data_IF_148423777788
#
_entry.id   IF_148423777788
#
_cell.length_a   1.000
_cell.length_b   1.000
_cell.length_c   1.000
_cell.angle_alpha   90.00
_cell.angle_beta   90.00
_cell.angle_gamma   90.00
#
_symmetry.space_group_name_H-M   'P 1'
#
loop_
_entity.id
_entity.type
_entity.pdbx_description
1 polymer ?
#
# COMPACT_ATOMS: atom_id res chain seq x y z
N UNK A 1 27.76 -56.89 56.69
CA UNK A 1 26.53 -56.23 56.53
C UNK A 1 26.58 -55.09 56.76
N UNK A 2 27.61 -54.08 57.73
CA UNK A 2 27.89 -53.15 58.37
C UNK A 2 28.85 -52.65 56.82
N UNK A 3 29.38 -52.88 55.90
CA UNK A 3 30.61 -52.35 55.19
C UNK A 3 29.75 -52.34 53.95
N UNK A 4 28.27 -53.04 53.59
CA UNK A 4 27.42 -52.70 52.50
C UNK A 4 26.30 -51.81 52.63
N UNK A 5 25.92 -51.39 53.90
CA UNK A 5 25.17 -50.23 54.51
C UNK A 5 25.90 -49.02 54.20
N UNK A 6 27.15 -48.72 54.99
CA UNK A 6 27.72 -47.61 54.67
C UNK A 6 28.08 -46.91 52.75
N UNK A 7 28.36 -47.93 51.98
CA UNK A 7 28.75 -47.77 50.85
C UNK A 7 27.33 -47.49 50.22
N UNK A 8 25.81 -48.06 50.76
CA UNK A 8 24.84 -47.43 50.04
C UNK A 8 24.71 -45.91 50.80
N UNK A 9 25.34 -45.69 51.92
CA UNK A 9 25.07 -44.60 52.31
C UNK A 9 25.54 -43.26 51.51
N UNK A 10 27.18 -44.00 51.73
CA UNK A 10 28.28 -42.89 50.53
C UNK A 10 27.79 -42.61 49.24
N UNK A 11 27.24 -43.79 48.61
CA UNK A 11 26.69 -43.43 47.25
C UNK A 11 25.24 -42.35 47.05
N UNK A 12 24.35 -42.54 47.85
CA UNK A 12 23.21 -41.48 48.35
C UNK A 12 23.78 -40.21 48.46
N UNK A 13 24.80 -40.04 49.40
CA UNK A 13 25.43 -38.80 49.97
C UNK A 13 26.00 -38.33 48.35
N UNK A 14 26.83 -39.27 47.61
CA UNK A 14 27.10 -38.20 46.54
C UNK A 14 26.17 -38.18 45.22
N UNK A 15 25.07 -38.78 44.87
CA UNK A 15 23.95 -38.63 44.29
C UNK A 15 23.31 -37.43 44.56
N UNK A 16 22.57 -36.81 46.22
CA UNK A 16 21.82 -35.82 46.37
C UNK A 16 23.14 -34.64 46.30
N UNK A 17 24.27 -34.83 46.22
CA UNK A 17 25.04 -33.36 46.10
C UNK A 17 25.62 -33.48 45.43
N UNK A 18 25.63 -34.38 43.86
CA UNK A 18 25.41 -34.24 42.68
C UNK A 18 23.94 -33.52 41.60
N UNK A 19 23.36 -34.26 42.33
CA UNK A 19 21.56 -33.63 41.66
C UNK A 19 21.71 -31.87 42.59
N UNK A 20 22.20 -31.75 43.82
CA UNK A 20 22.15 -30.00 44.28
C UNK A 20 23.02 -29.63 43.27
N UNK A 21 24.33 -30.06 43.02
CA UNK A 21 24.93 -29.03 42.55
C UNK A 21 24.56 -28.44 40.76
N UNK A 22 23.50 -29.86 40.36
CA UNK A 22 22.76 -30.01 38.50
C UNK A 22 21.98 -28.67 38.95
N UNK A 23 21.27 -28.96 39.95
CA UNK A 23 19.78 -27.97 40.38
C UNK A 23 20.70 -25.99 40.25
N UNK A 24 21.94 -25.90 40.86
CA UNK A 24 22.26 -24.72 41.29
C UNK A 24 23.14 -24.18 39.58
N UNK A 25 23.40 -25.40 39.06
CA UNK A 25 24.03 -24.69 37.44
C UNK A 25 23.17 -24.71 36.54
N UNK A 26 21.59 -25.34 36.73
CA UNK A 26 20.52 -24.93 36.18
C UNK A 26 19.61 -23.13 36.76
N UNK A 27 19.83 -22.80 38.11
CA UNK A 27 19.52 -22.08 38.51
C UNK A 27 20.40 -20.50 38.52
N UNK A 28 21.74 -21.12 38.24
CA UNK A 28 22.76 -19.95 37.91
C UNK A 28 22.51 -19.58 36.39
N UNK A 29 22.66 -20.45 35.57
CA UNK A 29 21.95 -20.25 33.97
C UNK A 29 20.85 -19.50 33.99
N UNK A 30 19.91 -20.23 34.29
CA UNK A 30 18.41 -19.40 34.17
C UNK A 30 18.51 -17.83 35.18
N UNK A 31 19.57 -17.34 35.99
CA UNK A 31 19.66 -15.85 36.32
C UNK A 31 20.56 -15.50 35.12
N UNK A 32 21.45 -15.80 34.59
CA UNK A 32 22.03 -15.51 33.52
C UNK A 32 21.29 -14.86 32.50
N UNK A 33 20.39 -16.54 32.04
CA UNK A 33 19.82 -16.08 31.21
C UNK A 33 18.57 -14.35 31.55
N UNK A 34 17.93 -14.66 32.50
CA UNK A 34 17.76 -12.92 33.32
C UNK A 34 18.07 -11.80 33.22
N UNK A 35 18.85 -12.06 33.23
CA UNK A 35 20.25 -10.79 33.19
C UNK A 35 20.75 -10.72 31.63
N UNK A 36 21.00 -11.74 30.76
CA UNK A 36 20.75 -11.29 29.17
C UNK A 36 19.44 -10.43 28.72
N UNK A 37 18.40 -11.10 28.93
CA UNK A 37 17.52 -10.73 28.73
C UNK A 37 16.91 -9.04 29.44
N UNK A 38 17.09 -8.59 30.38
CA UNK A 38 17.25 -7.77 31.14
C UNK A 38 18.30 -6.37 30.27
N UNK A 39 19.44 -6.70 29.86
CA UNK A 39 20.69 -6.11 28.96
C UNK A 39 20.11 -6.20 27.54
N UNK A 40 19.52 -7.15 26.73
CA UNK A 40 18.77 -6.97 25.41
C UNK A 40 17.48 -5.68 25.71
N UNK A 41 16.95 -6.21 26.59
CA UNK A 41 15.37 -4.65 26.89
C UNK A 41 15.83 -3.28 26.65
N UNK A 42 17.11 -3.54 27.66
CA UNK A 42 17.81 -2.40 27.65
C UNK A 42 18.46 -1.68 26.49
N UNK A 43 19.27 -2.13 26.35
CA UNK A 43 19.95 -2.45 24.92
C UNK A 43 19.06 -2.08 23.25
N UNK A 44 17.55 -2.82 23.64
CA UNK A 44 16.49 -2.26 22.16
C UNK A 44 16.27 -1.30 22.60
N UNK A 45 15.88 -0.68 24.16
CA UNK A 45 15.47 0.68 23.92
C UNK A 45 15.99 1.95 23.18
N UNK A 46 17.54 1.58 24.19
CA UNK A 46 18.36 2.85 23.68
C UNK A 46 18.44 2.83 22.08
N UNK A 47 18.80 1.29 21.23
CA UNK A 47 18.66 1.37 19.75
C UNK A 47 17.75 2.02 19.29
N UNK A 48 16.26 1.58 19.61
CA UNK A 48 15.14 2.37 19.28
C UNK A 48 14.87 4.04 19.33
N UNK A 49 15.52 4.61 20.69
CA UNK A 49 15.63 5.59 20.73
C UNK A 49 16.44 6.42 19.58
N UNK A 50 17.66 5.72 19.48
CA UNK A 50 18.42 6.68 18.34
C UNK A 50 17.87 6.02 17.31
N UNK A 51 17.18 5.05 16.23
CA UNK A 51 16.70 5.11 15.66
C UNK A 51 15.44 6.07 15.20
N UNK A 52 14.69 6.32 16.08
CA UNK A 52 13.66 7.51 16.08
C UNK A 52 14.13 8.98 15.58
N UNK A 53 15.36 9.43 16.40
CA UNK A 53 16.25 10.54 16.27
C UNK A 53 16.92 10.17 14.55
N UNK A 54 16.97 9.16 14.14
CA UNK A 54 18.01 9.19 12.85
C UNK A 54 16.53 9.46 11.90
N UNK A 55 15.29 9.52 12.12
CA UNK A 55 13.98 9.54 11.26
C UNK A 55 13.88 10.90 11.14
N UNK A 56 13.82 11.44 12.99
CA UNK A 56 13.76 12.94 12.64
C UNK A 56 14.70 13.43 12.17
N UNK A 57 16.18 13.30 11.94
CA UNK A 57 17.20 13.67 10.95
C UNK A 57 16.87 13.68 10.32
N UNK A 58 16.43 12.52 9.49
CA UNK A 58 16.43 12.49 7.98
C UNK A 58 15.38 12.81 7.18
N UNK A 59 14.12 13.19 8.03
CA UNK A 59 13.09 13.71 7.61
C UNK A 59 13.27 15.14 7.39
N UNK A 60 13.82 15.98 8.07
CA UNK A 60 14.36 17.44 8.06
C UNK A 60 15.69 17.29 7.02
N UNK A 61 16.33 16.93 7.03
CA UNK A 61 17.55 16.28 6.02
C UNK A 61 16.89 16.31 3.81
N UNK A 62 16.12 15.84 3.98
CA UNK A 62 15.78 15.95 2.75
C UNK A 62 14.39 16.91 2.56
N UNK A 63 14.28 17.47 3.08
CA UNK A 63 12.98 19.04 3.08
C UNK A 63 11.74 18.44 3.09
N UNK A 64 10.80 19.37 3.69
CA UNK A 64 9.75 19.34 4.00
C UNK A 64 8.66 20.18 3.50
N UNK A 65 7.41 20.20 3.30
CA UNK A 65 6.39 21.16 2.12
C UNK A 65 6.49 22.44 2.71
N UNK A 66 6.38 22.20 4.49
CA UNK A 66 6.46 23.80 4.63
C UNK A 66 7.31 23.92 6.13
N UNK A 67 7.72 25.27 6.49
CA UNK A 67 9.05 25.08 7.63
C UNK A 67 8.01 25.27 8.87
N UNK A 68 6.41 25.57 9.38
CA UNK A 68 5.57 25.02 10.34
C UNK A 68 5.45 23.88 10.19
N UNK A 69 5.54 22.91 10.86
CA UNK A 69 5.43 21.71 11.42
C UNK A 69 5.52 21.15 12.16
N UNK A 70 4.44 20.21 13.29
CA UNK A 70 4.76 19.23 14.17
C UNK A 70 5.52 18.29 13.85
N UNK A 71 6.52 17.44 14.55
CA UNK A 71 7.27 15.99 14.79
C UNK A 71 7.19 15.56 15.94
N UNK A 72 6.64 14.29 15.77
CA UNK A 72 6.41 13.39 16.12
C UNK A 72 7.80 12.34 16.17
N UNK A 73 7.50 11.24 16.71
CA UNK A 73 8.60 10.42 17.08
C UNK A 73 9.20 9.69 15.46
N UNK A 74 8.76 9.39 14.78
CA UNK A 74 8.63 8.87 13.33
C UNK A 74 8.14 9.31 12.13
N UNK A 75 7.26 10.41 12.47
CA UNK A 75 6.41 11.00 11.36
C UNK A 75 6.66 12.77 11.83
N UNK A 76 6.23 13.37 10.92
CA UNK A 76 6.19 14.95 10.78
C UNK A 76 4.63 15.43 10.11
N UNK A 77 3.83 16.68 10.38
CA UNK A 77 3.20 17.16 9.76
C UNK A 77 2.60 18.11 10.06
N UNK A 78 2.30 19.08 8.61
CA UNK A 78 1.46 20.05 9.18
C UNK A 78 -0.36 20.09 9.40
N UNK A 79 -0.61 20.46 10.38
CA UNK A 79 -2.16 20.34 10.68
C UNK A 79 -2.72 22.00 10.22
N UNK A 80 -3.82 21.78 8.74
CA UNK A 80 -4.44 22.95 8.54
C UNK A 80 -5.84 22.86 9.61
N UNK A 81 -5.92 23.76 10.68
CA UNK A 81 -6.96 24.17 11.09
C UNK A 81 -8.10 24.36 10.32
N UNK A 82 -8.30 25.25 9.12
CA UNK A 82 -9.16 25.68 8.79
C UNK A 82 -9.77 24.17 8.29
N UNK A 83 -9.20 23.14 7.90
CA UNK A 83 -9.96 21.77 7.88
C UNK A 83 -9.70 20.51 8.77
N UNK A 84 -9.43 20.74 10.06
CA UNK A 84 -9.04 20.38 11.23
C UNK A 84 -8.68 18.97 10.65
N UNK A 85 -7.58 18.83 9.54
CA UNK A 85 -6.71 17.06 9.46
C UNK A 85 -5.40 17.99 9.35
N UNK A 86 -4.48 17.03 9.01
CA UNK A 86 -2.88 17.38 8.19
C UNK A 86 -3.33 17.78 6.99
N UNK A 87 -2.31 19.16 6.43
CA UNK A 87 -1.97 19.35 4.90
C UNK A 87 -1.37 17.93 4.46
N UNK A 88 -0.17 17.46 5.50
CA UNK A 88 0.88 16.37 4.63
C UNK A 88 1.03 16.15 6.01
N UNK A 89 1.20 15.00 5.98
CA UNK A 89 2.25 14.04 6.75
C UNK A 89 2.83 13.17 5.86
N UNK A 90 4.69 13.36 6.67
CA UNK A 90 5.56 12.91 5.87
C UNK A 90 6.24 11.40 7.04
N UNK A 91 6.71 10.73 6.85
CA UNK A 91 7.37 9.70 7.51
C UNK A 91 8.35 8.84 7.06
N UNK A 92 8.95 7.83 7.39
CA UNK A 92 10.07 6.77 6.65
C UNK A 92 9.77 5.89 7.06
N UNK A 93 9.18 4.95 5.54
CA UNK A 93 9.29 3.60 5.98
C UNK A 93 10.88 2.78 6.27
N UNK A 94 11.12 2.11 7.12
CA UNK A 94 12.05 1.38 7.60
C UNK A 94 11.96 0.35 6.72
N UNK A 95 13.76 -0.66 6.45
CA UNK A 95 13.45 -2.12 6.33
C UNK A 95 13.22 -3.02 7.47
N UNK A 96 13.06 -2.68 8.34
CA UNK A 96 12.10 -2.74 9.88
C UNK A 96 11.12 -3.61 9.87
N UNK A 97 10.19 -2.60 8.94
CA UNK A 97 9.01 -3.33 8.72
C UNK A 97 8.82 -4.87 8.37
N UNK A 98 9.69 -5.05 7.70
CA UNK A 98 9.80 -6.84 7.55
C UNK A 98 9.83 -7.60 8.91
N UNK A 99 10.33 -7.45 9.79
CA UNK A 99 10.82 -7.99 11.36
C UNK A 99 10.03 -7.35 12.14
N UNK A 100 9.06 -6.27 11.76
CA UNK A 100 9.01 -5.41 12.82
C UNK A 100 6.56 -6.58 13.59
N UNK A 101 6.88 -6.84 14.58
CA UNK A 101 5.63 -7.50 15.06
C UNK A 101 4.58 -6.51 16.30
N UNK A 102 5.12 -5.50 16.19
CA UNK A 102 3.96 -4.92 17.13
C UNK A 102 2.51 -4.68 16.82
N UNK A 103 1.64 -5.20 17.69
CA UNK A 103 0.23 -5.18 16.85
C UNK A 103 -0.21 -3.83 16.63
N UNK A 104 -1.53 -4.03 16.16
CA UNK A 104 -2.71 -3.00 16.31
C UNK A 104 -3.08 -2.49 17.60
N UNK A 105 -3.03 -1.39 18.12
CA UNK A 105 -3.43 -0.85 19.17
C UNK A 105 -5.15 -0.03 19.17
N UNK A 106 -5.16 0.38 18.10
CA UNK A 106 -6.71 1.37 17.86
C UNK A 106 -6.66 2.15 19.08
N UNK A 107 -5.63 2.90 19.61
CA UNK A 107 -5.47 3.73 20.48
C UNK A 107 -5.36 4.95 20.34
N UNK A 108 -6.86 5.50 19.64
CA UNK A 108 -7.26 7.07 18.21
C UNK A 108 -7.32 8.00 19.52
N UNK A 109 -6.72 9.42 19.71
CA UNK A 109 -6.75 10.12 20.64
C UNK A 109 -6.13 11.44 19.97
N UNK A 110 -6.87 12.45 20.59
CA UNK A 110 -6.10 13.62 20.35
C UNK A 110 -4.94 14.18 20.07
N UNK A 111 -4.46 14.66 19.28
CA UNK A 111 -2.58 15.04 19.34
C UNK A 111 -2.34 16.38 20.43
N UNK A 112 -1.67 15.62 21.15
CA UNK A 112 -1.46 17.02 22.42
C UNK A 112 -0.67 17.91 21.86
N UNK A 113 0.53 17.60 20.66
CA UNK A 113 1.08 19.03 19.90
C UNK A 113 0.36 19.63 19.28
N UNK A 114 -0.77 19.53 18.90
CA UNK A 114 -1.88 20.41 17.89
C UNK A 114 -2.23 21.60 19.11
N UNK A 115 -1.45 22.72 19.11
CA UNK A 115 -1.93 23.63 20.78
C UNK A 115 -3.37 24.17 20.45
N UNK A 116 -3.66 24.41 19.31
CA UNK A 116 -5.41 24.99 19.00
C UNK A 116 -6.30 23.46 19.63
N UNK A 117 -6.09 22.21 19.49
CA UNK A 117 -7.06 21.36 19.69
C UNK A 117 -6.95 20.08 18.03
N UNK A 118 -6.82 19.22 17.66
CA UNK A 118 -7.48 18.07 16.53
C UNK A 118 -8.69 18.04 17.12
N UNK A 119 -8.75 17.34 15.77
CA UNK A 119 -10.15 16.44 15.39
C UNK A 119 -10.01 15.39 16.83
N UNK A 120 -10.93 14.41 17.36
CA UNK A 120 -11.88 13.76 17.95
C UNK A 120 -12.35 12.69 17.13
N UNK A 121 -13.01 11.65 18.54
CA UNK A 121 -13.74 10.76 18.05
C UNK A 121 -15.26 11.07 17.68
N UNK A 122 -16.12 12.51 18.45
CA UNK A 122 -16.76 13.02 17.90
C UNK A 122 -17.51 13.60 16.59
N UNK A 123 -16.41 13.77 16.20
CA UNK A 123 -16.19 14.15 14.51
C UNK A 123 -16.29 12.87 13.53
N UNK A 124 -16.56 11.67 13.92
CA UNK A 124 -16.31 10.61 13.48
C UNK A 124 -17.56 9.70 13.50
N UNK A 125 -18.17 9.52 14.72
CA UNK A 125 -19.15 8.79 15.12
C UNK A 125 -19.67 8.92 16.83
N UNK A 126 -21.02 9.11 17.37
CA UNK A 126 -21.23 8.96 18.41
C UNK A 126 -21.24 7.64 19.42
N UNK A 127 -20.43 7.50 20.95
CA UNK A 127 -20.88 6.48 21.48
C UNK A 127 -21.44 6.53 22.28
N UNK A 128 -22.56 5.22 22.38
CA UNK A 128 -23.66 5.33 23.89
C UNK A 128 -23.49 4.02 24.51
N UNK A 129 -22.98 4.56 25.96
CA UNK A 129 -23.32 3.32 26.40
C UNK A 129 -24.22 2.62 26.65
N UNK A 130 -24.41 1.62 26.74
CA UNK A 130 -25.85 0.77 27.10
C UNK A 130 -25.53 0.43 28.57
N UNK A 131 -26.86 -0.35 28.73
CA UNK A 131 -26.94 -0.78 30.55
C UNK A 131 -26.16 -1.84 30.84
N UNK A 132 -25.95 -2.69 30.17
CA UNK A 132 -25.15 -4.19 29.90
C UNK A 132 -23.48 -3.27 29.60
N UNK A 133 -23.46 -2.57 30.20
CA UNK A 133 -21.84 -2.13 29.74
C UNK A 133 -21.29 -1.93 28.40
N UNK A 134 -21.90 -2.56 27.14
CA UNK A 134 -21.39 -2.43 25.66
C UNK A 134 -21.66 -0.97 25.05
N UNK A 135 -21.72 -0.77 24.06
CA UNK A 135 -21.69 0.24 23.48
C UNK A 135 -22.02 0.01 22.17
N UNK A 136 -23.25 1.22 21.50
CA UNK A 136 -23.74 1.27 20.55
C UNK A 136 -22.78 2.39 19.70
N UNK A 137 -22.64 2.51 18.19
CA UNK A 137 -22.07 3.44 17.43
C UNK A 137 -23.03 4.26 16.61
N UNK A 138 -23.07 5.44 16.22
CA UNK A 138 -23.89 5.74 15.22
C UNK A 138 -22.89 6.61 14.28
N UNK A 139 -22.27 6.14 13.45
CA UNK A 139 -20.96 6.58 12.58
C UNK A 139 -21.36 7.43 11.57
N UNK A 140 -20.86 8.71 11.12
CA UNK A 140 -21.07 9.21 10.11
C UNK A 140 -20.75 8.87 8.99
N UNK A 141 -20.41 7.74 8.42
CA UNK A 141 -19.87 7.73 7.05
C UNK A 141 -18.50 7.30 6.69
N UNK A 142 -17.72 7.72 7.12
CA UNK A 142 -16.44 8.04 7.28
C UNK A 142 -15.08 7.16 8.36
N UNK A 143 -14.25 6.64 7.84
CA UNK A 143 -13.66 5.82 8.72
C UNK A 143 -12.42 7.06 9.55
N UNK A 144 -11.93 6.80 10.32
CA UNK A 144 -10.60 7.57 10.38
C UNK A 144 -9.59 7.14 10.14
N UNK A 145 -8.86 7.59 8.41
CA UNK A 145 -8.08 7.24 7.65
C UNK A 145 -6.65 7.79 7.91
N UNK A 146 -5.56 6.61 8.14
CA UNK A 146 -4.48 7.29 8.45
C UNK A 146 -3.89 8.01 6.77
N UNK A 147 -3.13 8.91 7.46
CA UNK A 147 -2.53 9.51 6.79
C UNK A 147 -0.80 8.60 6.33
N UNK A 148 -0.19 8.58 7.70
CA UNK A 148 1.06 7.62 7.73
C UNK A 148 0.41 6.17 8.48
N UNK A 149 0.56 5.39 7.72
CA UNK A 149 -0.42 4.03 8.49
C UNK A 149 0.36 3.47 9.43
N UNK A 150 -0.43 2.60 10.29
CA UNK A 150 -0.08 2.01 11.73
C UNK A 150 1.26 1.06 11.51
N UNK A 151 0.74 0.85 10.32
CA UNK A 151 1.49 -0.83 9.48
C UNK A 151 2.98 -0.33 9.33
N UNK A 152 2.90 0.61 8.80
CA UNK A 152 4.22 1.37 8.78
C UNK A 152 5.33 1.50 9.63
N UNK A 153 4.92 1.31 11.46
CA UNK A 153 5.56 1.17 12.10
C UNK A 153 5.50 0.16 13.27
N UNK A 154 4.99 -0.64 12.67
CA UNK A 154 5.01 -1.93 13.89
C UNK A 154 6.61 -2.58 13.98
N UNK A 155 7.84 -1.98 13.98
CA UNK A 155 8.94 -1.70 14.75
C UNK A 155 9.00 -1.48 16.01
N UNK A 156 8.43 -0.40 16.70
CA UNK A 156 8.02 0.71 17.56
C UNK A 156 6.81 0.67 17.87
N UNK A 157 7.05 0.44 19.48
CA UNK A 157 5.28 0.55 20.22
C UNK A 157 5.11 2.20 20.19
N UNK A 158 5.78 2.86 20.55
CA UNK A 158 6.03 4.11 19.96
C UNK A 158 5.67 4.80 19.13
N UNK A 159 6.11 4.82 18.00
CA UNK A 159 5.77 5.56 16.87
C UNK A 159 4.45 4.63 16.32
N UNK A 160 4.16 3.71 16.43
CA UNK A 160 2.80 2.54 15.98
C UNK A 160 1.93 3.94 17.05
N UNK A 161 1.97 3.76 18.20
CA UNK A 161 0.83 4.29 19.02
C UNK A 161 0.60 6.38 18.61
N UNK A 162 1.86 6.62 18.46
CA UNK A 162 1.45 7.84 17.95
C UNK A 162 0.83 8.10 16.55
N UNK A 163 0.84 6.97 15.60
CA UNK A 163 0.35 7.03 14.32
C UNK A 163 -1.67 7.15 15.16
N UNK A 164 -1.84 7.03 15.78
CA UNK A 164 -3.25 6.79 16.00
C UNK A 164 -3.88 8.06 16.48
N UNK A 165 -2.91 9.41 16.53
CA UNK A 165 -3.33 10.31 16.91
C UNK A 165 -4.21 10.93 15.89
N UNK A 166 -5.26 11.83 15.95
CA UNK A 166 -6.24 12.45 14.84
C UNK A 166 -5.84 13.75 14.19
N UNK A 167 -4.59 14.05 14.74
CA UNK A 167 -3.64 15.01 13.64
C UNK A 167 -3.45 14.24 12.45
N UNK A 168 -3.13 12.84 12.40
CA UNK A 168 -2.56 12.02 11.13
C UNK A 168 -4.03 11.30 10.70
N UNK A 169 -5.54 11.65 10.82
CA UNK A 169 -6.48 11.16 10.42
C UNK A 169 -7.12 12.07 9.45
N UNK A 170 -7.61 11.68 8.63
CA UNK A 170 -8.29 12.33 7.35
C UNK A 170 -9.63 11.66 7.47
N UNK A 171 -11.00 12.11 6.91
CA UNK A 171 -12.37 11.29 6.72
C UNK A 171 -12.44 10.71 5.37
N UNK A 172 -12.50 9.43 5.56
CA UNK A 172 -12.26 8.51 4.48
C UNK A 172 -13.42 7.51 3.92
N UNK A 173 -14.08 7.40 3.07
CA UNK A 173 -15.20 6.83 3.17
C UNK A 173 -14.35 5.02 3.06
N UNK A 174 -15.30 4.28 3.81
CA UNK A 174 -15.40 2.92 3.75
C UNK A 174 -14.10 1.84 2.41
N UNK A 175 -14.89 1.73 1.51
CA UNK A 175 -14.25 1.32 0.80
C UNK A 175 -13.40 1.94 -0.26
N UNK A 176 -12.91 3.25 -0.19
CA UNK A 176 -11.37 3.92 -0.64
C UNK A 176 -10.75 3.59 0.13
N UNK A 177 -10.77 3.44 2.00
CA UNK A 177 -9.96 3.48 3.26
C UNK A 177 -9.53 2.42 3.05
N UNK A 178 -10.77 0.91 2.79
CA UNK A 178 -9.69 -0.27 3.34
C UNK A 178 -9.94 -1.25 2.34
N UNK A 179 -9.87 -0.67 0.85
CA UNK A 179 -9.62 -1.24 -0.09
C UNK A 179 -8.60 -0.66 -1.26
N UNK A 180 -8.65 0.17 -2.14
CA UNK A 180 -8.24 1.35 -3.10
C UNK A 180 -6.98 1.75 -2.51
N UNK A 181 -6.81 2.51 -1.59
CA UNK A 181 -5.81 2.81 -0.87
C UNK A 181 -4.97 1.95 0.37
N UNK A 182 -5.73 1.05 0.92
CA UNK A 182 -4.78 -0.19 1.93
C UNK A 182 -4.27 -1.14 0.75
N UNK A 183 -4.31 -1.05 -0.27
CA UNK A 183 -3.86 -2.08 -1.79
C UNK A 183 -2.25 -1.03 -2.16
N UNK A 184 -2.65 0.60 -2.58
CA UNK A 184 -1.59 1.31 -2.39
C UNK A 184 -0.35 1.35 -1.42
N UNK A 185 -0.54 1.33 0.00
CA UNK A 185 -0.24 1.63 1.04
C UNK A 185 0.81 -0.51 1.16
N UNK A 186 -0.46 -1.11 0.44
CA UNK A 186 0.53 -2.54 0.68
C UNK A 186 1.68 -2.40 -0.80
N UNK A 187 1.49 -1.64 -1.67
CA UNK A 187 1.99 -1.79 -2.77
C UNK A 187 3.19 -0.90 -2.31
N UNK A 188 3.73 -0.16 -1.63
CA UNK A 188 4.20 0.72 -1.16
C UNK A 188 5.38 0.14 -0.26
N UNK A 189 4.80 -0.58 1.19
CA UNK A 189 5.43 -1.84 1.75
C UNK A 189 6.46 -2.93 1.29
N UNK A 190 5.24 -2.92 0.08
CA UNK A 190 6.17 -4.27 -1.11
C UNK A 190 7.13 -3.74 -1.18
N UNK A 191 7.16 -2.66 -1.93
CA UNK A 191 8.38 -2.14 -2.03
C UNK A 191 9.91 -2.70 -1.43
N UNK A 192 9.52 -1.96 -0.33
CA UNK A 192 10.92 -2.79 0.80
C UNK A 192 10.70 -4.26 0.88
N UNK A 193 9.94 -4.79 1.43
CA UNK A 193 9.92 -6.50 1.02
C UNK A 193 10.86 -6.88 -0.19
N UNK A 194 11.05 -6.16 -1.38
CA UNK A 194 10.65 -6.78 -2.49
C UNK A 194 12.54 -6.10 -3.16
N UNK A 195 12.87 -5.05 -2.14
CA UNK A 195 14.59 -4.65 -2.24
C UNK A 195 14.79 -3.87 -0.49
N UNK A 196 15.09 -5.54 -0.24
CA UNK A 196 15.69 -5.51 1.33
C UNK A 196 17.32 -4.09 1.72
N UNK A 197 16.93 -3.44 1.92
CA UNK A 197 17.91 -2.98 2.68
C UNK A 197 17.65 -1.02 2.42
N UNK A 198 16.37 -1.15 1.30
CA UNK A 198 15.78 0.24 0.81
C UNK A 198 15.03 1.19 1.84
N UNK A 199 14.86 2.01 2.15
CA UNK A 199 14.28 3.15 2.59
C UNK A 199 12.97 4.12 2.12
N UNK A 200 12.04 3.82 2.68
CA UNK A 200 11.44 4.79 1.91
C UNK A 200 11.14 6.09 2.43
N UNK A 201 11.21 7.96 1.93
CA UNK A 201 10.48 8.84 2.10
C UNK A 201 8.97 8.97 1.92
N UNK A 202 8.07 9.29 2.42
CA UNK A 202 6.96 9.17 2.02
C UNK A 202 6.33 10.25 2.63
N UNK A 203 5.56 11.17 1.73
CA UNK A 203 4.37 11.92 2.11
C UNK A 203 3.06 11.87 1.59
N UNK A 204 1.89 12.13 2.37
CA UNK A 204 0.58 11.84 2.15
C UNK A 204 -0.18 12.73 2.70
N UNK A 205 -1.42 13.21 1.95
CA UNK A 205 -1.87 14.10 2.03
C UNK A 205 -3.42 14.06 1.69
N UNK A 206 -4.63 14.88 1.92
CA UNK A 206 -5.21 14.95 1.41
C UNK A 206 -5.42 16.95 0.18
N UNK A 207 -5.56 16.42 -0.89
CA UNK A 207 -5.75 17.57 -1.79
C UNK A 207 -7.11 18.72 -0.94
N UNK A 208 -6.17 19.89 -0.15
CA UNK A 208 -7.31 20.55 0.39
C UNK A 208 -7.45 21.85 -0.06
N UNK A 209 -8.94 22.18 -0.40
CA UNK A 209 -8.79 23.51 -0.81
C UNK A 209 -10.63 24.27 -0.25
N UNK A 210 -10.44 25.68 -0.40
CA UNK A 210 -11.47 26.02 0.09
C UNK A 210 -13.08 25.60 -0.07
N UNK A 211 -13.87 25.68 0.61
CA UNK A 211 -15.26 24.94 -0.25
C UNK A 211 -15.39 23.40 -0.08
N UNK A 212 -14.76 22.56 0.46
CA UNK A 212 -14.87 21.26 0.59
C UNK A 212 -16.25 21.03 1.65
N UNK A 213 -16.81 19.95 1.30
CA UNK A 213 -18.04 19.42 2.33
C UNK A 213 -17.18 19.22 3.40
N UNK A 214 -18.10 19.18 4.52
CA UNK A 214 -17.61 18.72 5.82
C UNK A 214 -18.81 17.69 6.69
N UNK A 215 -17.94 16.98 7.32
CA UNK A 215 -18.74 15.97 8.17
C UNK A 215 -19.80 16.78 9.50
N UNK A 216 -20.81 17.06 8.92
CA UNK A 216 -21.98 18.19 9.21
C UNK A 216 -22.48 17.65 10.67
N UNK A 217 -22.22 16.04 11.19
CA UNK A 217 -22.74 15.34 12.40
C UNK A 217 -21.10 15.67 13.44
N UNK A 218 -19.74 16.27 13.09
CA UNK A 218 -18.85 16.32 13.62
C UNK A 218 -18.87 17.67 14.14
N UNK A 219 -18.03 17.51 15.57
CA UNK A 219 -17.99 18.62 16.54
C UNK A 219 -17.27 19.60 16.04
N UNK A 220 -16.13 19.72 15.63
CA UNK A 220 -15.00 20.36 14.54
C UNK A 220 -15.23 20.52 13.14
N UNK A 221 -16.50 19.54 12.52
CA UNK A 221 -16.13 20.18 11.16
C UNK A 221 -15.28 19.58 10.15
N UNK A 222 -14.84 18.74 10.73
CA UNK A 222 -13.54 18.29 9.86
C UNK A 222 -14.05 17.90 8.08
N UNK A 223 -13.37 18.75 7.21
CA UNK A 223 -13.37 18.62 5.99
C UNK A 223 -13.36 17.48 5.33
N UNK A 224 -14.24 17.24 4.41
CA UNK A 224 -13.90 15.93 3.30
C UNK A 224 -13.56 16.16 2.12
N UNK A 225 -12.07 15.69 1.81
CA UNK A 225 -11.51 15.70 0.60
C UNK A 225 -11.83 15.25 -0.40
N UNK A 226 -12.07 15.81 -2.09
CA UNK A 226 -12.49 14.81 -3.23
C UNK A 226 -10.65 14.19 -3.28
N UNK A 227 -9.78 14.25 -3.10
CA UNK A 227 -8.98 13.42 -3.30
C UNK A 227 -7.94 13.30 -1.93
N UNK A 228 -6.64 12.44 -2.61
CA UNK A 228 -6.26 12.03 -1.59
C UNK A 228 -4.68 11.74 -2.59
N UNK A 229 -3.62 12.61 -2.06
CA UNK A 229 -2.10 12.28 -2.95
C UNK A 229 -1.00 11.26 -2.00
N UNK A 230 -0.04 10.61 -2.34
CA UNK A 230 1.15 10.03 -1.90
C UNK A 230 2.09 10.01 -2.92
N UNK A 231 3.04 10.63 -1.90
CA UNK A 231 4.27 10.96 -3.00
C UNK A 231 5.65 10.05 -2.34
N UNK A 232 6.58 9.41 -2.58
CA UNK A 232 7.34 8.24 -2.13
C UNK A 232 8.84 7.90 -3.28
N UNK A 233 9.66 8.43 -2.22
CA UNK A 233 11.01 8.48 -2.89
C UNK A 233 12.04 7.65 -2.37
N UNK A 234 12.80 6.59 -3.09
CA UNK A 234 13.70 5.94 -3.03
C UNK A 234 15.15 6.59 -3.12
N UNK A 235 15.66 7.37 -2.29
CA UNK A 235 16.61 8.26 -2.48
C UNK A 235 17.87 7.08 -3.07
N UNK A 236 18.04 6.15 -2.56
CA UNK A 236 19.67 5.55 -2.60
C UNK A 236 19.34 4.68 -4.29
N UNK A 237 18.45 4.64 -4.24
CA UNK A 237 17.85 4.07 -5.64
C UNK A 237 17.65 5.47 -6.73
N UNK A 238 17.75 6.74 -6.58
CA UNK A 238 17.57 7.87 -7.64
C UNK A 238 16.50 7.50 -8.10
N UNK A 239 15.10 7.22 -7.23
CA UNK A 239 13.81 7.04 -8.17
C UNK A 239 12.49 7.45 -6.65
N UNK A 240 11.33 8.27 -7.70
CA UNK A 240 10.44 8.87 -7.55
C UNK A 240 9.21 8.55 -7.71
N UNK A 241 8.11 8.38 -6.80
CA UNK A 241 6.66 8.45 -7.72
C UNK A 241 5.68 9.43 -6.98
N UNK A 242 4.62 10.17 -7.83
CA UNK A 242 3.66 10.43 -6.92
C UNK A 242 1.94 9.69 -7.16
N UNK A 243 1.27 9.23 -6.67
CA UNK A 243 -0.38 9.07 -6.81
C UNK A 243 -1.30 10.13 -6.65
N UNK A 244 -2.35 10.12 -7.45
CA UNK A 244 -3.29 11.57 -7.07
C UNK A 244 -4.72 10.18 -7.25
N UNK A 245 -5.32 10.04 -6.17
CA UNK A 245 -6.47 9.10 -6.12
C UNK A 245 -7.88 9.59 -5.78
N UNK A 246 -8.90 9.71 -6.35
CA UNK A 246 -10.02 10.23 -5.84
C UNK A 246 -11.13 10.01 -5.08
N UNK A 247 -11.13 10.53 -3.72
CA UNK A 247 -11.99 10.12 -2.64
C UNK A 247 -13.26 9.36 -3.20
N UNK A 248 -13.13 8.08 -3.54
CA UNK A 248 -14.38 7.30 -4.18
C UNK A 248 -13.31 6.02 -4.36
N UNK A 249 -14.80 4.67 -4.32
CA UNK A 249 -14.40 3.43 -4.83
C UNK A 249 -13.67 3.95 -6.06
N UNK A 250 -12.74 2.84 -6.17
CA UNK A 250 -11.53 2.66 -7.15
C UNK A 250 -11.83 1.18 -7.88
N UNK A 251 -11.56 1.52 -8.74
CA UNK A 251 -12.30 -0.06 -9.85
C UNK A 251 -11.06 -0.08 -10.74
N UNK A 252 -10.18 0.62 -11.02
CA UNK A 252 -8.88 1.01 -12.07
C UNK A 252 -8.07 0.60 -11.49
N UNK A 253 -6.88 -0.37 -12.21
CA UNK A 253 -6.00 -0.78 -11.67
C UNK A 253 -4.62 0.90 -10.98
N UNK A 254 -3.80 0.11 -9.81
CA UNK A 254 -3.40 1.79 -9.40
C UNK A 254 -2.31 2.11 -9.91
N UNK A 255 -1.85 1.89 -10.92
CA UNK A 255 -0.69 2.43 -12.18
C UNK A 255 -1.48 3.30 -12.66
N UNK A 256 -2.96 3.61 -12.87
CA UNK A 256 -3.54 4.67 -13.47
C UNK A 256 -3.78 6.03 -12.69
N UNK A 257 -3.26 5.68 -11.64
CA UNK A 257 -3.63 6.90 -10.71
C UNK A 257 -2.04 7.13 -10.22
N UNK A 258 -1.41 6.58 -11.13
CA UNK A 258 0.61 7.09 -11.05
C UNK A 258 0.80 8.12 -11.81
N UNK A 259 1.21 9.05 -10.96
CA UNK A 259 1.90 10.50 -11.70
C UNK A 259 3.25 10.63 -11.24
N UNK A 260 4.07 11.57 -11.77
CA UNK A 260 5.46 12.10 -11.53
C UNK A 260 4.71 13.04 -9.74
N UNK A 261 6.24 13.30 -9.77
CA UNK A 261 5.79 14.33 -7.98
C UNK A 261 5.69 16.17 -9.03
N UNK A 262 6.27 16.29 -9.70
CA UNK A 262 6.29 17.30 -10.41
C UNK A 262 4.49 17.54 -10.57
N UNK A 263 3.64 16.57 -10.65
CA UNK A 263 2.10 16.55 -10.71
C UNK A 263 1.78 16.78 -9.43
N UNK A 264 1.91 16.48 -8.60
CA UNK A 264 1.42 16.09 -7.25
C UNK A 264 1.82 17.73 -6.63
N UNK A 265 2.98 18.44 -7.20
CA UNK A 265 3.08 19.77 -6.60
C UNK A 265 2.25 20.17 -7.11
N UNK A 266 1.69 20.68 -8.45
CA UNK A 266 0.97 20.95 -9.45
C UNK A 266 -0.12 21.06 -9.11
N UNK A 267 -0.89 19.92 -8.38
CA UNK A 267 -1.69 19.86 -7.80
C UNK A 267 -1.94 20.34 -6.68
N UNK A 268 -1.13 20.46 -5.44
CA UNK A 268 -1.23 20.70 -3.98
C UNK A 268 -0.52 21.98 -3.73
N UNK A 269 0.14 22.21 -4.62
CA UNK A 269 0.92 23.83 -4.36
C UNK A 269 2.15 23.63 -3.43
N UNK A 270 2.20 22.19 -3.13
CA UNK A 270 3.22 22.52 -2.32
C UNK A 270 4.68 21.65 -2.41
N UNK A 271 6.02 21.64 -2.29
CA UNK A 271 7.25 21.73 -3.28
C UNK A 271 7.28 20.07 -1.62
N UNK A 272 7.80 19.13 -2.25
CA UNK A 272 8.22 17.98 -1.79
C UNK A 272 9.88 17.63 -1.54
N UNK A 273 10.26 17.12 -0.94
CA UNK A 273 11.65 17.13 -0.65
C UNK A 273 12.91 18.12 -0.84
N UNK A 274 12.31 19.55 -0.86
CA UNK A 274 12.83 21.14 -1.27
C UNK A 274 14.41 21.37 -1.00
N UNK A 275 14.91 20.35 0.06
CA UNK A 275 16.60 20.33 0.77
C UNK A 275 16.99 19.88 -0.06
N UNK A 276 17.05 18.64 -0.77
CA UNK A 276 17.63 18.18 -2.31
C UNK A 276 18.23 19.21 -2.88
N UNK A 277 19.44 18.49 -3.41
CA UNK A 277 20.20 19.61 -4.48
C UNK A 277 19.48 19.57 -6.12
N UNK A 278 19.03 21.36 -6.25
CA UNK A 278 17.87 21.49 -7.31
C UNK A 278 18.31 20.51 -8.40
N UNK A 279 19.69 19.66 -9.53
CA UNK A 279 19.63 19.09 -9.80
C UNK A 279 19.34 17.40 -9.82
N UNK A 280 19.10 17.12 -8.53
CA UNK A 280 18.86 15.47 -7.94
C UNK A 280 17.67 15.77 -7.44
N UNK A 281 16.63 16.43 -6.95
CA UNK A 281 15.43 17.20 -6.89
C UNK A 281 14.60 17.21 -8.29
N UNK A 282 15.07 18.00 -9.10
CA UNK A 282 14.29 18.08 -10.28
C UNK A 282 14.38 17.05 -11.82
N UNK A 283 15.85 16.03 -11.29
CA UNK A 283 15.89 15.01 -11.91
C UNK A 283 14.92 13.75 -11.55
N UNK A 284 14.45 13.46 -10.48
CA UNK A 284 13.72 12.90 -8.84
C UNK A 284 12.25 13.21 -9.47
N UNK A 285 11.54 14.13 -9.45
CA UNK A 285 10.44 14.80 -9.11
C UNK A 285 9.61 14.72 -11.18
N UNK A 286 10.38 14.84 -11.53
CA UNK A 286 9.75 15.28 -13.31
C UNK A 286 9.83 13.28 -13.67
N UNK A 287 10.06 12.53 -13.37
CA UNK A 287 9.85 11.57 -13.96
C UNK A 287 9.18 10.76 -13.37
N UNK A 288 8.38 9.73 -14.50
CA UNK A 288 7.74 8.57 -13.54
C UNK A 288 7.77 7.14 -14.25
N UNK A 289 8.52 6.60 -13.56
CA UNK A 289 9.23 5.26 -13.66
C UNK A 289 8.53 4.53 -12.81
N UNK A 290 6.96 4.06 -13.63
CA UNK A 290 6.05 3.30 -12.97
C UNK A 290 6.17 1.32 -12.44
N UNK A 291 7.49 1.43 -13.79
CA UNK A 291 7.60 -0.16 -13.70
C UNK A 291 8.71 -0.34 -12.38
N UNK A 292 9.70 0.28 -11.82
CA UNK A 292 10.23 0.53 -10.69
C UNK A 292 9.82 0.28 -9.55
N UNK A 293 8.23 0.79 -9.46
CA UNK A 293 7.24 0.86 -8.09
C UNK A 293 6.18 -0.43 -8.58
N UNK A 294 5.71 -0.85 -9.91
CA UNK A 294 4.83 -1.63 -9.70
C UNK A 294 5.23 -2.80 -10.46
N UNK A 295 4.90 -3.84 -9.56
CA UNK A 295 5.82 -5.42 -10.04
C UNK A 295 5.11 -5.90 -11.02
N UNK A 296 3.76 -6.00 -11.23
CA UNK A 296 3.38 -6.14 -12.80
C UNK A 296 3.60 -5.37 -13.63
N UNK A 297 3.69 -4.12 -13.80
CA UNK A 297 4.54 -3.50 -14.72
C UNK A 297 6.21 -4.19 -15.66
N UNK A 298 6.69 -4.50 -14.03
CA UNK A 298 7.89 -5.06 -14.51
C UNK A 298 8.15 -6.45 -15.00
N UNK A 299 6.65 -7.23 -14.45
CA UNK A 299 6.72 -8.74 -14.62
C UNK A 299 6.73 -8.63 -16.66
N UNK A 300 5.80 -7.66 -17.28
CA UNK A 300 5.47 -7.57 -18.12
C UNK A 300 4.00 -7.23 -18.92
N UNK A 301 3.46 -6.86 -17.78
CA UNK A 301 2.36 -5.69 -18.48
C UNK A 301 1.83 -4.69 -18.72
N UNK A 302 0.88 -4.58 -19.04
CA UNK A 302 0.89 -2.83 -19.33
C UNK A 302 -0.45 -2.56 -18.80
N UNK A 303 -0.17 -0.82 -18.93
CA UNK A 303 -1.48 -0.03 -19.06
C UNK A 303 -2.31 -0.47 -19.86
N UNK A 304 -3.58 -0.15 -19.30
CA UNK A 304 -4.65 -0.20 -20.46
C UNK A 304 -4.80 0.98 -21.18
N UNK A 305 -5.10 1.13 -22.41
CA UNK A 305 -5.29 2.07 -23.06
C UNK A 305 -6.25 2.99 -22.54
N UNK A 306 -6.04 4.22 -22.70
CA UNK A 306 -6.11 5.18 -21.73
C UNK A 306 -7.94 5.67 -23.16
N UNK A 307 -9.20 5.10 -22.30
CA UNK A 307 -10.58 5.20 -22.96
C UNK A 307 -10.76 6.45 -23.49
N UNK A 308 -10.82 7.76 -23.46
CA UNK A 308 -10.86 8.77 -24.15
C UNK A 308 -10.16 8.94 -25.41
N UNK A 309 -8.87 8.21 -25.31
CA UNK A 309 -7.97 8.38 -27.05
C UNK A 309 -8.46 7.29 -27.57
N UNK A 310 -9.10 6.27 -27.31
CA UNK A 310 -10.06 5.27 -28.57
C UNK A 310 -11.63 5.63 -29.12
N UNK A 311 -11.34 5.26 -30.34
CA UNK A 311 -12.33 5.52 -31.67
C UNK A 311 -13.84 5.54 -30.80
N UNK A 312 -15.21 6.05 -31.03
CA UNK A 312 -16.43 5.76 -30.90
C UNK A 312 -16.66 4.09 -31.19
N UNK A 313 -17.32 3.81 -30.07
CA UNK A 313 -17.55 2.76 -29.73
C UNK A 313 -16.27 1.28 -29.68
N UNK A 314 -15.17 1.82 -28.87
CA UNK A 314 -14.29 1.36 -28.70
C UNK A 314 -14.09 1.36 -27.06
N UNK A 315 -13.78 -0.11 -26.63
CA UNK A 315 -13.40 -0.14 -25.01
C UNK A 315 -11.90 -0.33 -25.15
N UNK A 316 -11.79 -0.04 -23.38
CA UNK A 316 -10.68 -0.40 -22.90
C UNK A 316 -10.58 -1.73 -22.22
N UNK A 317 -9.65 -2.43 -22.15
CA UNK A 317 -9.92 -4.20 -21.27
C UNK A 317 -10.40 -4.19 -19.67
N UNK A 318 -10.14 -2.58 -19.61
CA UNK A 318 -11.07 -2.54 -17.85
C UNK A 318 -12.55 -2.28 -18.67
N UNK A 319 -12.75 -1.62 -19.34
CA UNK A 319 -13.92 -1.46 -19.34
C UNK A 319 -14.96 -2.69 -19.84
N UNK A 320 -14.31 -3.36 -20.68
CA UNK A 320 -14.75 -4.64 -21.66
C UNK A 320 -16.04 -5.28 -20.04
N UNK A 321 -15.42 -5.31 -18.87
CA UNK A 321 -16.27 -6.35 -17.35
C UNK A 321 -17.39 -5.73 -17.95
N UNK A 322 -17.94 -4.16 -18.26
CA UNK A 322 -19.11 -3.54 -18.39
C UNK A 322 -20.16 -4.31 -19.17
N UNK A 323 -19.60 -4.65 -19.82
CA UNK A 323 -20.30 -5.50 -21.17
C UNK A 323 -19.95 -7.18 -21.22
N UNK A 324 -19.40 -7.53 -20.42
CA UNK A 324 -19.69 -8.98 -20.22
C UNK A 324 -20.79 -9.52 -20.04
N UNK A 325 -21.31 -10.97 -20.82
CA UNK A 325 -22.73 -11.48 -20.06
C UNK A 325 -23.67 -10.45 -21.11
N UNK A 326 -23.79 -9.79 -21.57
CA UNK A 326 -25.08 -8.73 -22.22
C UNK A 326 -25.34 -9.03 -23.76
N UNK A 327 -24.42 -9.65 -24.32
CA UNK A 327 -24.75 -10.13 -25.67
C UNK A 327 -24.54 -9.47 -26.18
N UNK A 328 -24.25 -8.29 -26.34
CA UNK A 328 -23.53 -6.67 -27.62
C UNK A 328 -22.17 -7.21 -27.79
N UNK A 329 -22.03 -6.84 -29.26
CA UNK A 329 -21.02 -6.72 -29.91
C UNK A 329 -20.29 -5.33 -29.57
N UNK A 330 -19.11 -5.98 -29.26
CA UNK A 330 -18.40 -4.46 -29.10
C UNK A 330 -16.50 -4.49 -29.44
N UNK A 331 -15.71 -3.76 -29.80
CA UNK A 331 -14.51 -3.64 -30.06
C UNK A 331 -14.08 -3.04 -28.67
N UNK A 332 -12.89 -3.82 -28.36
CA UNK A 332 -12.13 -4.51 -27.33
C UNK A 332 -10.55 -3.87 -27.91
N UNK A 333 -9.90 -2.58 -27.21
CA UNK A 333 -8.53 -2.60 -27.75
C UNK A 333 -7.50 -2.62 -26.16
N UNK A 334 -6.26 -3.40 -26.63
CA UNK A 334 -5.49 -3.12 -25.68
C UNK A 334 -4.09 -3.98 -26.14
N UNK A 335 -2.90 -4.15 -25.26
CA UNK A 335 -1.77 -4.79 -25.91
C UNK A 335 -2.01 -5.97 -25.52
N UNK A 336 -1.61 -7.39 -26.36
CA UNK A 336 -1.21 -8.92 -26.16
C UNK A 336 0.20 -8.80 -25.29
N UNK A 337 -0.34 -9.05 -23.87
CA UNK A 337 1.11 -9.44 -22.79
C UNK A 337 1.60 -10.41 -22.70
N UNK A 338 0.26 -11.63 -23.22
CA UNK A 338 0.74 -12.90 -22.68
C UNK A 338 0.15 -14.18 -23.32
N UNK A 339 -0.10 -14.79 -24.12
CA UNK A 339 -0.20 -16.04 -25.23
C UNK A 339 -0.37 -17.87 -24.35
N UNK A 340 -0.77 -17.89 -24.77
CA UNK A 340 -0.72 -19.96 -24.02
C UNK A 340 -1.55 -20.63 -25.53
N UNK A 341 -1.04 -21.53 -25.81
CA UNK A 341 -1.72 -22.47 -26.14
C UNK A 341 -1.93 -23.94 -25.02
N UNK A 342 -3.61 -24.23 -25.15
CA UNK A 342 -4.04 -25.24 -24.03
C UNK A 342 -3.64 -26.42 -25.22
N UNK A 343 -3.44 -27.57 -24.05
CA UNK A 343 -3.59 -29.16 -24.83
C UNK A 343 -4.28 -29.64 -25.79
N UNK A 344 -5.72 -28.82 -25.39
CA UNK A 344 -6.24 -29.06 -27.09
C UNK A 344 -6.40 -28.33 -28.17
N UNK A 345 -5.19 -27.33 -28.38
CA UNK A 345 -4.54 -26.85 -29.23
C UNK A 345 -5.57 -25.28 -29.66
N UNK A 346 -6.00 -24.86 -28.57
CA UNK A 346 -6.91 -23.98 -28.87
C UNK A 346 -5.71 -22.48 -28.01
N UNK A 347 -5.83 -21.58 -28.88
CA UNK A 347 -4.69 -19.99 -28.81
C UNK A 347 -5.39 -19.65 -27.45
N UNK A 348 -4.96 -19.21 -26.59
CA UNK A 348 -5.52 -17.97 -25.47
C UNK A 348 -4.87 -16.86 -25.55
N UNK A 349 -5.43 -15.37 -25.80
CA UNK A 349 -4.53 -13.88 -25.85
C UNK A 349 -4.96 -13.40 -24.46
N UNK A 350 -4.11 -12.77 -23.72
CA UNK A 350 -4.10 -11.99 -22.57
C UNK A 350 -3.81 -10.61 -23.05
N UNK A 351 -5.04 -9.82 -22.55
CA UNK A 351 -4.01 -8.13 -22.91
C UNK A 351 -4.19 -7.40 -21.64
N UNK A 352 -3.41 -6.59 -21.77
CA UNK A 352 -2.68 -5.46 -21.03
C UNK A 352 -2.17 -6.58 -19.23
N UNK A 353 -2.71 -7.37 -18.80
CA UNK A 353 -2.45 -7.92 -17.96
C UNK A 353 -1.93 -9.89 -17.50
N UNK A 354 -0.60 -10.01 -17.87
CA UNK A 354 -0.79 -11.46 -17.76
C UNK A 354 -1.05 -12.43 -17.09
N UNK A 355 -1.32 -14.01 -17.42
CA UNK A 355 -1.90 -14.88 -16.20
C UNK A 355 -1.07 -14.92 -14.95
N UNK A 356 -1.89 -15.00 -13.86
CA UNK A 356 -3.23 -15.30 -13.38
C UNK A 356 -3.79 -13.93 -13.32
N UNK A 357 -3.40 -12.63 -13.28
CA UNK A 357 -4.07 -11.79 -13.23
C UNK A 357 -4.13 -10.89 -14.40
N UNK A 358 -5.39 -11.73 -15.26
CA UNK A 358 -5.93 -11.19 -16.54
C UNK A 358 -6.84 -10.48 -16.93
N UNK A 359 -7.69 -9.21 -17.27
CA UNK A 359 -8.30 -8.63 -16.64
C UNK A 359 -9.24 -8.60 -18.14
N UNK A 360 -8.65 -9.19 -19.08
CA UNK A 360 -9.73 -9.24 -20.16
C UNK A 360 -8.16 -10.35 -21.27
N UNK A 361 -9.36 -11.57 -21.86
CA UNK A 361 -8.77 -12.55 -22.55
C UNK A 361 -9.32 -12.37 -24.01
N UNK A 362 -8.40 -13.37 -25.54
CA UNK A 362 -9.59 -13.68 -26.43
C UNK A 362 -8.93 -14.99 -26.19
N UNK A 363 -9.69 -15.61 -26.67
CA UNK A 363 -9.78 -17.03 -26.87
C UNK A 363 -10.33 -17.53 -28.38
N UNK A 364 -9.14 -18.03 -29.12
CA UNK A 364 -9.61 -18.49 -30.39
C UNK A 364 -9.64 -20.50 -30.64
N UNK A 365 -11.04 -20.84 -30.68
CA UNK A 365 -10.40 -22.52 -30.97
C UNK A 365 -9.71 -22.63 -31.76
N UNK A 366 -9.29 -24.16 -31.65
CA UNK A 366 -8.42 -25.04 -32.35
C UNK A 366 -9.08 -24.91 -34.46
N UNK A 367 -10.26 -24.89 -34.05
CA UNK A 367 -11.03 -25.21 -35.18
C UNK A 367 -10.81 -23.92 -36.03
N UNK A 368 -10.75 -22.49 -35.46
CA UNK A 368 -11.07 -21.11 -36.16
C UNK A 368 -9.85 -20.59 -36.58
N UNK A 369 -8.59 -21.21 -36.27
CA UNK A 369 -7.39 -21.10 -36.23
C UNK A 369 -6.94 -20.64 -38.35
N UNK A 370 -7.13 -21.87 -38.73
CA UNK A 370 -7.32 -21.83 -40.26
C UNK A 370 -7.78 -20.29 -41.04
N UNK A 371 -8.75 -19.90 -40.09
CA UNK A 371 -9.46 -18.60 -40.30
C UNK A 371 -8.51 -17.63 -40.28
N UNK A 372 -7.49 -17.46 -39.78
CA UNK A 372 -6.18 -16.69 -40.22
C UNK A 372 -5.26 -16.81 -40.48
N UNK A 373 -4.66 -15.66 -41.53
CA UNK A 373 -3.36 -15.83 -42.12
C UNK A 373 -1.99 -16.05 -41.53
N UNK A 374 -2.02 -15.60 -40.30
CA UNK A 374 -1.02 -15.71 -39.67
C UNK A 374 -1.59 -16.84 -38.09
N UNK A 375 -0.32 -16.96 -37.93
CA UNK A 375 -0.85 -18.24 -36.14
C UNK A 375 -0.93 -16.44 -35.16
N UNK A 376 -2.25 -16.70 -34.21
CA UNK A 376 -2.54 -15.47 -33.65
C UNK A 376 -1.75 -15.49 -31.73
N UNK A 377 -1.46 -16.47 -31.05
CA UNK A 377 -1.40 -16.50 -29.77
C UNK A 377 0.34 -16.62 -30.43
N UNK A 378 1.18 -16.18 -31.57
CA UNK A 378 2.39 -15.50 -32.04
C UNK A 378 2.64 -14.43 -32.34
N UNK A 379 1.74 -14.58 -33.66
CA UNK A 379 1.85 -12.67 -34.50
C UNK A 379 1.45 -11.77 -33.59
N UNK A 380 0.28 -11.67 -32.98
CA UNK A 380 -0.28 -10.94 -32.05
C UNK A 380 0.69 -10.39 -30.50
N UNK A 381 1.47 -11.11 -29.60
CA UNK A 381 2.25 -11.38 -28.85
C UNK A 381 3.17 -9.48 -29.09
N UNK A 382 2.62 -8.92 -27.85
CA UNK A 382 3.70 -7.38 -27.53
C UNK A 382 2.85 -6.50 -28.63
N UNK A 383 1.61 -6.48 -29.60
CA UNK A 383 0.96 -5.63 -30.41
C UNK A 383 -0.27 -5.25 -29.61
N UNK A 384 -0.27 -3.65 -29.83
CA UNK A 384 -1.41 -3.05 -29.64
C UNK A 384 -2.72 -3.43 -30.75
N UNK A 385 -3.71 -4.17 -30.11
CA UNK A 385 -4.94 -4.88 -31.00
C UNK A 385 -6.08 -4.45 -30.55
N UNK A 386 -7.44 -4.60 -31.87
CA UNK A 386 -8.42 -4.67 -31.01
C UNK A 386 -9.49 -5.88 -31.72
N UNK A 387 -10.32 -6.31 -30.41
CA UNK A 387 -11.19 -7.46 -30.89
C UNK A 387 -12.17 -7.10 -30.95
N UNK A 388 -13.28 -7.69 -31.87
CA UNK A 388 -14.66 -6.86 -32.41
C UNK A 388 -15.37 -8.28 -31.71
N UNK A 389 -16.33 -8.42 -30.78
CA UNK A 389 -16.76 -9.33 -30.45
C UNK A 389 -17.93 -9.38 -29.23
N UNK A 390 -18.62 -10.86 -28.38
CA UNK A 390 -19.44 -10.31 -27.79
C UNK A 390 -18.50 -10.63 -26.53
N UNK A 391 -18.41 -10.39 -25.31
CA UNK A 391 -17.85 -10.44 -23.98
C UNK A 391 -18.72 -11.14 -23.59
N UNK A 392 -18.01 -12.92 -23.16
CA UNK A 392 -18.57 -13.45 -22.27
C UNK A 392 -17.61 -13.52 -21.08
N UNK A 393 -18.66 -14.49 -19.80
CA UNK A 393 -17.75 -14.52 -18.75
C UNK A 393 -17.36 -16.04 -18.26
N UNK A 394 -15.65 -16.12 -18.53
CA UNK A 394 -15.32 -17.22 -18.57
C UNK A 394 -14.28 -17.08 -17.19
N UNK A 395 -14.92 -17.56 -16.00
CA UNK A 395 -14.33 -17.92 -14.47
C UNK A 395 -14.09 -16.43 -14.03
N UNK A 396 -15.11 -15.48 -14.07
CA UNK A 396 -15.23 -14.05 -13.28
C UNK A 396 -14.16 -13.41 -14.62
N UNK A 397 -13.20 -13.49 -15.16
CA UNK A 397 -12.44 -12.85 -16.28
C UNK A 397 -13.18 -12.64 -17.67
N UNK A 398 -13.79 -10.96 -18.27
CA UNK A 398 -14.35 -10.98 -19.62
C UNK A 398 -14.08 -11.71 -20.35
N UNK A 399 -14.32 -12.18 -20.94
CA UNK A 399 -13.30 -12.98 -21.86
C UNK A 399 -14.37 -13.12 -23.52
N UNK A 400 -13.26 -12.81 -24.56
CA UNK A 400 -14.01 -12.92 -26.14
C UNK A 400 -13.47 -13.58 -26.68
N UNK A 401 -14.99 -15.04 -27.65
CA UNK A 401 -14.00 -15.86 -28.76
C UNK A 401 -14.01 -15.05 -29.92
N UNK A 402 -13.41 -15.29 -31.06
CA UNK A 402 -12.52 -14.70 -31.88
C UNK A 402 -12.56 -15.87 -33.07
N UNK A 403 -13.46 -15.82 -34.15
CA UNK A 403 -13.37 -16.92 -34.79
C UNK A 403 -12.95 -16.84 -36.36
N UNK A 404 -12.96 -15.40 -36.57
CA UNK A 404 -12.42 -15.35 -37.87
C UNK A 404 -10.99 -14.03 -37.85
N UNK A 405 -10.49 -14.07 -38.96
CA UNK A 405 -9.16 -12.69 -38.89
C UNK A 405 -10.10 -11.24 -38.80
N UNK A 406 -10.93 -10.89 -39.78
CA UNK A 406 -11.76 -9.40 -39.68
C UNK A 406 -12.06 -8.60 -38.76
N UNK A 407 -11.95 -9.90 -37.59
CA UNK A 407 -12.47 -9.31 -35.96
C UNK A 407 -11.28 -8.92 -35.21
N UNK A 408 -9.77 -8.79 -36.03
CA UNK A 408 -8.72 -8.44 -35.03
C UNK A 408 -8.65 -6.65 -36.10
N UNK A 409 -8.40 -5.63 -35.68
CA UNK A 409 -7.77 -5.28 -35.67
C UNK A 409 -6.45 -4.25 -35.33
N UNK A 410 -5.28 -4.35 -36.66
CA UNK A 410 -3.90 -4.31 -35.68
C UNK A 410 -3.41 -2.83 -35.66
N UNK A 411 -4.23 -1.65 -36.07
CA UNK A 411 -4.08 -0.08 -35.62
C UNK A 411 -5.38 0.11 -34.66
N UNK A 412 -4.65 1.38 -34.09
CA UNK A 412 -5.20 2.63 -33.27
C UNK A 412 -4.99 3.30 -34.23
N UNK A 413 -5.60 4.04 -35.15
CA UNK A 413 -4.84 5.24 -35.71
C UNK A 413 -4.75 6.22 -34.78
N UNK A 414 -3.08 6.37 -34.75
CA UNK A 414 -3.26 7.56 -33.53
C UNK A 414 -3.54 8.82 -34.79
N UNK A 415 -4.65 9.87 -34.37
CA UNK A 415 -4.99 10.77 -34.80
C UNK A 415 -4.33 11.95 -33.65
#
# INVERSE_FOLDING_TARGET
MMKTILTALLLSIVLAASAQQLDADIDALNQQLAELARQRQQLGGQLEELKLQRIQRDLKAIGLPSEDYILHSAMALEYAEEHEQARWVAHIILPDIITGSVGRTNDFRPDPLVATGSAVEADYFLKYLKPDSTYDYDGFGYDRGHLAPSADFRWSERALSESYFYSNMSPQIDVFNREGWAELESLIRGYVFRNPGSQLFVVTGPILREGLPVIERGVNKVSIPEYFYKVVLDREKGTGIGFIIPHRQINAPLETFAVSIDEVEQRTGLDFFNLLPEPEEAALESRLEKSAWIPELAGGDVEPLYAPSLPPNHFNTVQAKLYMGKGEEITVCGTVVGTRRSRSGNAWLNLDKQFPNQIFSVFVRKEDLPNFSYNPDEYLLNKKVCFTGKVENFSGTPTMNVEVEEAVGLELVEK
#
